data_IF_554349581009
#
_entry.id   IF_554349581009
#
_cell.length_a   1.000
_cell.length_b   1.000
_cell.length_c   1.000
_cell.angle_alpha   90.00
_cell.angle_beta   90.00
_cell.angle_gamma   90.00
#
_symmetry.space_group_name_H-M   'P 1'
#
loop_
_entity.id
_entity.type
_entity.pdbx_description
1 polymer ?
#
# COMPACT_ATOMS: atom_id res chain seq x y z
N UNK A 1 23.97 -3.84 5.06
CA UNK A 1 23.19 -2.32 5.67
C UNK A 1 22.80 -1.57 4.56
N UNK A 2 22.30 -1.78 2.92
CA UNK A 2 21.75 -0.73 1.98
C UNK A 2 20.68 -1.01 2.17
N UNK A 3 19.80 -2.42 2.53
CA UNK A 3 18.02 -2.43 2.49
C UNK A 3 17.83 -1.83 3.00
N UNK A 4 18.03 -1.64 4.37
CA UNK A 4 16.85 -1.16 5.87
C UNK A 4 16.99 0.64 5.23
N UNK A 5 18.26 1.31 4.58
CA UNK A 5 18.07 2.83 4.31
C UNK A 5 17.28 2.99 2.63
N UNK A 6 17.73 2.08 2.46
CA UNK A 6 16.62 2.07 1.18
C UNK A 6 15.14 1.68 1.34
N UNK A 7 15.07 1.36 2.24
CA UNK A 7 13.34 0.98 2.97
C UNK A 7 12.86 2.36 3.50
N UNK A 8 13.74 2.77 4.28
CA UNK A 8 13.45 4.13 5.43
C UNK A 8 13.30 5.51 4.36
N UNK A 9 14.06 5.63 2.80
CA UNK A 9 13.86 6.16 2.12
C UNK A 9 12.46 6.36 1.61
N UNK A 10 12.35 4.89 0.89
CA UNK A 10 11.05 4.78 -0.02
C UNK A 10 10.02 5.57 1.29
N UNK A 11 9.60 4.93 2.65
CA UNK A 11 8.77 5.10 3.58
C UNK A 11 8.59 6.47 3.23
N UNK A 12 9.90 7.15 3.60
CA UNK A 12 9.78 8.66 3.94
C UNK A 12 8.93 9.45 2.54
N UNK A 13 9.23 8.96 1.41
CA UNK A 13 8.71 9.54 0.39
C UNK A 13 6.68 9.01 0.01
N UNK A 14 6.67 7.57 0.83
CA UNK A 14 5.35 7.28 0.87
C UNK A 14 4.50 8.26 1.75
N UNK A 15 5.28 9.00 3.27
CA UNK A 15 4.33 9.71 3.81
C UNK A 15 4.59 11.57 3.66
N UNK A 16 5.14 11.52 2.55
CA UNK A 16 4.73 12.69 1.93
C UNK A 16 4.02 12.70 1.05
N UNK A 17 3.56 11.95 0.73
CA UNK A 17 2.30 11.88 -0.09
C UNK A 17 2.38 11.46 -2.09
N UNK A 18 3.47 10.81 -2.28
CA UNK A 18 4.47 10.18 -3.46
C UNK A 18 3.95 9.74 -3.89
N UNK A 19 2.70 9.42 -4.99
CA UNK A 19 1.96 8.22 -5.61
C UNK A 19 3.00 7.23 -6.33
N UNK A 20 4.21 7.54 -6.22
CA UNK A 20 5.49 6.90 -7.44
C UNK A 20 6.10 6.02 -6.30
N UNK A 21 6.20 6.64 -5.07
CA UNK A 21 7.09 5.57 -3.58
C UNK A 21 5.68 5.27 -3.43
N UNK A 22 4.53 5.33 -3.26
CA UNK A 22 3.39 3.95 -3.22
C UNK A 22 3.58 3.25 -4.04
N UNK A 23 2.98 2.99 -5.60
CA UNK A 23 3.32 2.36 -6.85
C UNK A 23 4.43 1.44 -6.47
N UNK A 24 5.64 1.75 -6.01
CA UNK A 24 7.18 0.78 -6.20
C UNK A 24 6.64 0.52 -4.66
N UNK A 25 6.43 0.60 -3.72
CA UNK A 25 5.82 -0.07 -2.67
C UNK A 25 4.69 -1.03 -2.67
N UNK A 26 3.78 -0.90 -3.50
CA UNK A 26 2.74 -2.13 -4.05
C UNK A 26 3.58 -3.33 -5.03
N UNK A 27 4.35 -2.27 -5.99
CA UNK A 27 4.87 -3.26 -6.83
C UNK A 27 6.43 -4.45 -6.06
N UNK A 28 6.73 -3.95 -4.76
CA UNK A 28 7.88 -5.08 -4.16
C UNK A 28 7.30 -5.72 -3.26
N UNK A 29 5.79 -5.28 -2.60
CA UNK A 29 5.56 -5.99 -1.36
C UNK A 29 4.60 -7.63 -2.59
N UNK A 30 3.77 -7.03 -3.35
CA UNK A 30 3.29 -8.25 -4.51
C UNK A 30 4.43 -8.88 -5.28
N UNK A 31 5.56 -8.99 -5.19
CA UNK A 31 6.56 -9.20 -5.99
C UNK A 31 6.71 -10.68 -5.63
N UNK A 32 6.86 -11.70 -6.43
CA UNK A 32 7.11 -13.01 -6.26
C UNK A 32 8.64 -13.43 -5.68
N UNK A 33 9.58 -12.18 -6.75
CA UNK A 33 11.32 -12.65 -6.40
C UNK A 33 11.56 -12.31 -5.54
N UNK A 34 12.16 -13.40 -5.04
CA UNK A 34 12.64 -13.74 -3.52
C UNK A 34 13.89 -12.71 -3.11
N UNK A 35 14.36 -11.72 -4.02
CA UNK A 35 15.66 -10.97 -4.30
C UNK A 35 14.55 -9.36 -3.61
N UNK A 36 13.06 -9.32 -3.69
CA UNK A 36 12.60 -8.33 -2.89
C UNK A 36 11.68 -8.43 -2.01
N UNK A 37 11.77 -9.75 -1.44
CA UNK A 37 11.39 -9.86 0.13
C UNK A 37 12.07 -9.20 1.07
N UNK A 38 13.11 -9.18 1.35
CA UNK A 38 14.17 -8.81 2.23
C UNK A 38 13.28 -6.79 2.40
N UNK A 39 13.35 -6.23 1.52
CA UNK A 39 13.11 -5.40 1.11
C UNK A 39 11.81 -5.05 1.35
N UNK A 40 11.12 -5.76 1.06
CA UNK A 40 9.21 -5.60 1.06
C UNK A 40 8.99 -5.72 2.79
N UNK A 41 9.98 -6.94 3.34
CA UNK A 41 9.75 -7.06 4.89
C UNK A 41 9.91 -5.68 5.61
N UNK A 42 11.13 -4.95 5.21
CA UNK A 42 12.14 -4.13 6.30
C UNK A 42 10.85 -2.45 5.69
N UNK A 43 9.99 -1.96 4.45
CA UNK A 43 9.28 -1.73 4.22
C UNK A 43 7.91 -1.62 5.33
N UNK A 44 7.41 -2.62 5.01
CA UNK A 44 6.25 -3.29 5.93
C UNK A 44 6.74 -2.87 8.08
N UNK A 45 7.55 -2.98 8.22
CA UNK A 45 8.30 -2.88 9.25
C UNK A 45 7.85 -1.15 9.33
N UNK A 46 8.52 -0.59 8.78
CA UNK A 46 8.37 1.19 8.80
C UNK A 46 7.55 1.67 8.49
N UNK A 47 6.31 0.71 7.97
CA UNK A 47 4.84 1.42 7.90
C UNK A 47 4.39 0.74 9.02
N UNK A 48 4.56 -0.15 9.76
CA UNK A 48 3.93 -0.74 11.10
C UNK A 48 3.81 0.39 11.91
N UNK A 49 4.92 1.35 12.12
CA UNK A 49 5.00 2.47 13.50
C UNK A 49 3.63 4.02 12.72
N UNK A 50 3.17 3.73 11.92
CA UNK A 50 2.20 4.73 11.27
C UNK A 50 1.15 4.39 11.50
N UNK A 51 0.51 3.75 12.49
CA UNK A 51 -1.06 2.97 12.47
C UNK A 51 -1.81 4.24 12.83
N UNK A 52 -2.52 4.87 11.95
CA UNK A 52 -3.79 5.56 12.69
C UNK A 52 -4.57 6.79 11.33
N UNK A 53 -5.63 6.60 11.29
CA UNK A 53 -6.59 7.78 10.37
C UNK A 53 -7.18 7.30 9.66
N UNK A 54 -7.72 5.54 9.14
CA UNK A 54 -8.45 5.42 8.07
C UNK A 54 -9.02 4.38 8.24
N UNK A 55 -10.65 4.38 8.19
CA UNK A 55 -11.82 3.80 7.97
C UNK A 55 -11.25 2.78 6.67
N UNK A 56 -11.53 1.17 7.10
CA UNK A 56 -11.15 -0.12 6.63
C UNK A 56 -12.71 -0.23 6.05
N UNK A 57 -13.46 -0.63 5.08
CA UNK A 57 -14.52 -1.08 5.05
C UNK A 57 -14.39 -2.17 3.70
N UNK A 58 -15.69 -3.14 4.22
CA UNK A 58 -15.22 -4.53 3.07
C UNK A 58 -16.84 -4.06 2.01
N UNK A 59 -16.67 -4.37 1.29
CA UNK A 59 -17.75 -4.23 -0.29
C UNK A 59 -18.00 -6.36 -0.79
N UNK A 60 -18.75 -6.12 -0.08
CA UNK A 60 -19.07 -8.11 -0.77
C UNK A 60 -20.91 -8.11 -1.43
N UNK A 61 -20.51 -9.28 -2.45
CA UNK A 61 -21.94 -9.22 -3.14
C UNK A 61 -22.07 -9.55 -4.80
N UNK A 62 -23.03 -10.32 -4.91
CA UNK A 62 -22.96 -11.50 -6.26
C UNK A 62 -22.14 -11.03 -7.17
N UNK A 63 -22.25 -11.16 -8.21
CA UNK A 63 -21.87 -10.80 -9.76
C UNK A 63 -22.95 -9.98 -10.19
N UNK A 64 -22.26 -8.54 -10.93
CA UNK A 64 -23.58 -8.03 -10.92
C UNK A 64 -24.55 -6.88 -10.18
N UNK A 65 -24.57 -6.67 -9.32
CA UNK A 65 -24.83 -6.61 -8.29
C UNK A 65 -24.60 -5.07 -7.65
N UNK A 66 -23.96 -4.32 -8.79
CA UNK A 66 -23.00 -2.94 -9.02
C UNK A 66 -22.78 -2.61 -7.83
N UNK A 67 -21.78 -3.29 -7.65
CA UNK A 67 -20.75 -3.46 -6.28
C UNK A 67 -19.41 -2.03 -7.03
N UNK A 68 -19.25 -1.93 -8.28
CA UNK A 68 -18.17 -0.98 -8.80
C UNK A 68 -19.19 0.33 -8.49
N UNK A 69 -20.44 0.62 -9.34
CA UNK A 69 -20.75 1.61 -9.25
C UNK A 69 -20.96 2.21 -7.90
N UNK A 70 -21.53 1.42 -6.82
CA UNK A 70 -21.57 1.65 -5.24
C UNK A 70 -20.46 2.82 -4.81
N UNK A 71 -18.94 1.52 -5.07
CA UNK A 71 -17.73 2.30 -4.41
C UNK A 71 -17.18 3.26 -5.22
N UNK A 72 -17.78 4.08 -6.90
CA UNK A 72 -17.28 4.97 -7.51
C UNK A 72 -17.81 6.34 -7.16
N UNK A 73 -19.69 6.26 -6.77
CA UNK A 73 -20.49 6.91 -6.24
C UNK A 73 -20.18 6.89 -4.52
N UNK A 74 -19.52 6.20 -4.00
CA UNK A 74 -19.55 6.51 -2.14
C UNK A 74 -18.05 7.32 -2.24
N UNK A 75 -17.15 7.72 -3.37
CA UNK A 75 -16.17 7.99 -3.35
C UNK A 75 -15.71 9.04 -3.63
N UNK A 76 -16.91 9.47 -4.64
CA UNK A 76 -17.00 11.06 -5.29
C UNK A 76 -17.76 12.19 -4.64
N UNK A 77 -18.17 11.77 -2.96
CA UNK A 77 -19.03 12.00 -2.06
C UNK A 77 -17.79 12.90 -1.11
#
# INVERSE_FOLDING_TARGET
>A
MQGRDAAASIVADLHAGSRRALSKCLSLIESTRPEDRSLAYDILDHCSASRGGSWRIGCAGPPGVGKGTFIEQLGMQ
#
